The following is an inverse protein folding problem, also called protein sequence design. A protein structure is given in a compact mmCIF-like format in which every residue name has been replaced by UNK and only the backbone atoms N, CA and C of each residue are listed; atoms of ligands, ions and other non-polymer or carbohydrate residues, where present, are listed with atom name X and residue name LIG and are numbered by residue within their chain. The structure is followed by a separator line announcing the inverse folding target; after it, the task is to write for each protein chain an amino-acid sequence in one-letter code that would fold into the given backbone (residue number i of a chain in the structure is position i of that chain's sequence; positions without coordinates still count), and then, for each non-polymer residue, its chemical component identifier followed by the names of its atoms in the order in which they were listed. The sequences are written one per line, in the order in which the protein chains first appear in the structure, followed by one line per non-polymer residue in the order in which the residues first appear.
data_IF_337096551254
#
_entry.id   IF_337096551254
#
_cell.length_a   1.000
_cell.length_b   1.000
_cell.length_c   1.000
_cell.angle_alpha   90.00
_cell.angle_beta   90.00
_cell.angle_gamma   90.00
#
_symmetry.space_group_name_H-M   'P 1'
#
loop_
_entity.id
_entity.type
_entity.pdbx_description
1 polymer ?
#
# COMPACT_ATOMS: atom_id res chain seq x y z
N UNK A 1 5.08 -32.72 18.33
CA UNK A 1 5.63 -31.44 19.06
C UNK A 1 5.47 -30.96 17.12
N UNK A 2 4.32 -30.46 16.93
CA UNK A 2 4.52 -29.16 15.58
C UNK A 2 3.68 -28.15 16.23
N UNK A 3 4.32 -26.57 15.84
CA UNK A 3 3.85 -25.70 16.23
C UNK A 3 2.43 -25.11 16.06
N UNK A 4 1.81 -24.51 17.30
CA UNK A 4 0.55 -23.82 16.91
C UNK A 4 1.31 -22.64 16.07
N UNK A 5 0.65 -22.51 14.81
CA UNK A 5 0.99 -21.82 13.42
C UNK A 5 0.13 -20.65 13.89
N UNK A 6 1.17 -19.87 14.19
CA UNK A 6 1.26 -18.61 14.95
C UNK A 6 -0.24 -17.75 14.46
N UNK A 7 -0.74 -17.47 15.48
CA UNK A 7 -2.22 -16.35 14.85
C UNK A 7 -2.36 -15.48 13.89
N UNK A 8 -0.95 -14.82 14.03
CA UNK A 8 -0.50 -13.97 12.86
C UNK A 8 -0.39 -14.45 11.66
N UNK A 9 0.51 -15.25 11.62
CA UNK A 9 0.33 -15.77 9.98
C UNK A 9 -0.92 -16.35 9.60
N UNK A 10 -1.39 -16.83 10.28
CA UNK A 10 -2.95 -17.18 9.97
C UNK A 10 -3.60 -16.06 9.64
N UNK A 11 -3.82 -14.98 9.89
CA UNK A 11 -4.26 -13.63 9.63
C UNK A 11 -3.63 -13.12 8.15
N UNK A 12 -2.69 -13.67 7.73
CA UNK A 12 -1.79 -13.53 6.10
C UNK A 12 -0.98 -12.13 6.62
N UNK A 13 -0.58 -12.15 7.68
CA UNK A 13 1.00 -11.57 8.08
C UNK A 13 1.94 -12.45 7.92
N UNK A 14 2.40 -11.57 6.86
CA UNK A 14 4.20 -12.34 6.88
C UNK A 14 5.13 -11.18 7.30
N UNK A 15 5.72 -11.34 8.44
CA UNK A 15 6.49 -10.83 9.53
C UNK A 15 7.80 -10.79 8.92
N UNK A 16 8.65 -11.98 8.55
CA UNK A 16 9.50 -12.16 7.64
C UNK A 16 9.53 -11.57 6.43
N UNK A 17 8.69 -11.34 5.81
CA UNK A 17 8.30 -11.37 3.85
C UNK A 17 9.43 -12.12 3.65
N UNK A 18 9.29 -13.04 3.65
CA UNK A 18 10.41 -14.29 2.59
C UNK A 18 9.51 -14.53 1.22
N UNK A 19 8.36 -14.66 1.53
CA UNK A 19 7.18 -14.83 0.61
C UNK A 19 7.15 -13.88 -0.52
N UNK A 20 7.07 -12.33 0.34
CA UNK A 20 7.38 -11.19 -0.95
C UNK A 20 8.44 -11.04 -1.43
N UNK A 21 9.54 -11.24 -1.41
CA UNK A 21 10.58 -11.37 -1.99
C UNK A 21 10.74 -12.46 -3.23
N UNK A 22 10.03 -13.64 -2.95
CA UNK A 22 10.28 -14.59 -3.80
C UNK A 22 9.22 -14.30 -5.11
N UNK A 23 7.90 -13.51 -4.67
CA UNK A 23 7.03 -13.25 -5.67
C UNK A 23 7.31 -12.00 -6.89
N UNK A 24 8.34 -10.75 -6.01
CA UNK A 24 8.43 -9.63 -6.62
C UNK A 24 9.76 -9.76 -7.39
N UNK A 25 10.57 -10.66 -7.23
CA UNK A 25 11.12 -11.55 -8.43
C UNK A 25 10.84 -11.64 -9.52
N UNK A 26 9.73 -12.37 -9.82
CA UNK A 26 9.22 -12.42 -10.94
C UNK A 26 8.08 -11.86 -11.79
N UNK A 27 7.47 -10.74 -10.53
CA UNK A 27 6.76 -9.50 -10.88
C UNK A 27 7.45 -8.72 -12.59
N UNK A 28 6.18 -8.84 -13.25
CA UNK A 28 6.14 -7.66 -14.58
C UNK A 28 6.69 -6.03 -14.00
N UNK A 29 8.30 -5.78 -14.48
CA UNK A 29 8.63 -4.49 -13.91
C UNK A 29 7.62 -3.50 -14.84
N UNK A 30 6.97 -3.56 -15.88
CA UNK A 30 6.18 -2.63 -16.44
C UNK A 30 6.76 -2.23 -17.82
N UNK A 31 6.72 -1.00 -18.80
CA UNK A 31 6.83 -0.40 -19.88
C UNK A 31 8.03 0.62 -19.20
N UNK A 32 8.49 1.39 -18.17
CA UNK A 32 9.90 1.51 -17.78
C UNK A 32 10.04 1.41 -16.84
N UNK A 33 11.46 -0.01 -17.29
CA UNK A 33 11.59 -0.25 -15.46
C UNK A 33 12.85 0.98 -15.12
N UNK A 34 12.92 0.61 -13.54
CA UNK A 34 13.60 1.82 -12.93
C UNK A 34 12.93 3.04 -12.70
N UNK A 35 11.26 3.16 -12.82
CA UNK A 35 10.39 4.32 -12.81
C UNK A 35 10.00 3.84 -11.18
N UNK A 36 9.74 4.80 -10.44
CA UNK A 36 9.52 4.80 -8.82
C UNK A 36 8.32 4.16 -8.77
N UNK A 37 7.15 4.38 -9.67
CA UNK A 37 5.96 3.55 -9.83
C UNK A 37 6.06 2.88 -10.97
N UNK A 38 4.93 1.44 -10.83
CA UNK A 38 5.00 0.88 -11.89
C UNK A 38 3.87 1.70 -13.08
N UNK A 39 4.47 1.76 -14.33
CA UNK A 39 3.40 2.04 -15.45
C UNK A 39 3.33 0.65 -16.25
N UNK A 40 1.91 0.79 -16.90
CA UNK A 40 1.92 -0.33 -17.92
C UNK A 40 1.45 0.22 -19.13
N UNK A 41 0.93 -0.39 -20.27
CA UNK A 41 -0.07 0.30 -21.29
C UNK A 41 -0.75 0.42 -21.12
N UNK A 42 -1.39 1.38 -22.14
CA UNK A 42 -3.13 1.75 -21.40
C UNK A 42 -4.02 0.76 -22.03
N UNK A 43 -4.18 0.20 -21.22
CA UNK A 43 -5.16 -1.25 -20.95
C UNK A 43 -6.59 -0.27 -20.61
N UNK A 44 -6.81 0.35 -20.71
CA UNK A 44 -8.27 1.51 -20.14
C UNK A 44 -9.14 1.72 -21.91
N UNK A 45 -8.32 2.10 -22.34
CA UNK A 45 -8.77 3.29 -23.32
C UNK A 45 -7.75 2.57 -24.70
N UNK A 46 -7.02 1.36 -24.58
CA UNK A 46 -6.12 0.91 -25.93
C UNK A 46 -5.22 1.86 -26.91
N UNK A 47 -5.13 3.43 -26.20
CA UNK A 47 -4.36 3.87 -27.05
C UNK A 47 -3.01 3.43 -26.86
N UNK A 48 -1.94 3.23 -27.67
CA UNK A 48 -0.77 3.05 -28.34
C UNK A 48 0.08 3.92 -27.64
N UNK A 49 -0.06 5.45 -27.63
CA UNK A 49 0.20 6.38 -27.13
C UNK A 49 0.11 6.95 -25.75
N UNK A 50 -0.26 6.79 -25.03
CA UNK A 50 -0.73 6.28 -23.63
C UNK A 50 -0.13 5.33 -23.15
N UNK A 51 -0.08 5.87 -21.60
CA UNK A 51 0.16 4.53 -20.27
C UNK A 51 -0.56 4.89 -19.14
N UNK A 52 -1.25 3.66 -18.48
CA UNK A 52 -1.82 3.70 -17.01
C UNK A 52 -0.45 3.43 -16.10
N UNK A 53 -1.31 4.15 -14.98
CA UNK A 53 -0.53 4.25 -14.02
C UNK A 53 -1.56 4.05 -13.02
N UNK A 54 -1.67 2.64 -12.24
CA UNK A 54 -2.22 2.00 -11.09
C UNK A 54 -1.40 2.28 -9.21
N UNK A 55 -2.11 2.97 -8.78
CA UNK A 55 -1.46 2.99 -7.16
C UNK A 55 -2.24 2.87 -6.16
N UNK A 56 -1.95 2.20 -5.17
CA UNK A 56 -2.30 2.18 -3.93
C UNK A 56 -1.47 2.26 -2.89
N UNK A 57 -2.08 2.80 -1.94
CA UNK A 57 -1.41 3.51 -0.16
C UNK A 57 -1.70 3.40 0.46
N UNK A 58 -1.77 3.79 1.68
CA UNK A 58 -2.80 4.28 2.92
C UNK A 58 -2.32 4.83 3.90
N UNK A 59 -2.89 5.24 4.90
CA UNK A 59 -2.02 5.60 6.48
C UNK A 59 -1.68 4.45 7.05
N UNK A 60 -1.50 3.61 6.50
CA UNK A 60 -0.80 2.45 7.53
C UNK A 60 -1.26 2.24 9.23
N UNK A 61 -0.53 1.71 10.10
CA UNK A 61 -0.71 1.55 11.56
C UNK A 61 -0.76 2.94 12.22
N UNK A 62 -0.50 4.22 11.64
CA UNK A 62 -1.12 5.61 11.70
C UNK A 62 -2.50 5.38 12.36
N UNK A 63 -3.26 5.27 11.69
CA UNK A 63 -4.45 5.25 12.00
C UNK A 63 -5.22 4.86 12.97
N UNK A 64 -3.94 3.97 13.92
CA UNK A 64 -4.56 3.20 14.98
C UNK A 64 -3.94 4.71 16.27
N UNK A 65 -2.81 5.03 15.89
CA UNK A 65 -2.56 6.37 16.64
C UNK A 65 -4.17 7.77 16.94
N UNK A 66 -4.29 7.12 15.72
CA UNK A 66 -5.62 8.48 15.51
C UNK A 66 -6.62 8.19 16.18
N UNK A 67 -7.00 6.52 16.48
CA UNK A 67 -8.12 6.15 16.79
C UNK A 67 -7.88 5.99 18.96
N UNK A 68 -6.46 5.99 19.22
CA UNK A 68 -6.02 6.23 20.07
C UNK A 68 -6.60 7.90 20.66
N UNK A 69 -6.14 8.22 20.12
CA UNK A 69 -5.95 9.88 20.49
C UNK A 69 -7.40 10.27 20.27
N UNK A 70 -8.30 9.93 19.46
CA UNK A 70 -10.00 10.33 19.27
C UNK A 70 -10.62 9.52 20.72
N UNK A 71 -10.24 8.93 20.92
CA UNK A 71 -10.77 7.73 22.11
C UNK A 71 -10.43 8.34 23.71
N UNK A 72 -8.74 9.03 23.51
CA UNK A 72 -8.45 9.63 24.72
C UNK A 72 -9.33 11.30 24.86
N UNK A 73 -9.39 11.77 23.71
CA UNK A 73 -9.90 13.11 23.92
C UNK A 73 -11.03 13.28 23.41
N UNK A 74 -11.58 12.57 22.84
CA UNK A 74 -13.28 13.04 22.14
C UNK A 74 -13.07 13.62 20.78
N UNK A 75 -11.96 13.90 20.21
CA UNK A 75 -11.56 14.95 18.76
C UNK A 75 -11.42 14.40 17.60
N UNK A 76 -12.61 14.11 17.01
CA UNK A 76 -12.75 13.25 16.15
C UNK A 76 -12.14 13.85 14.33
N UNK A 77 -11.56 15.24 14.68
CA UNK A 77 -10.62 16.11 13.55
C UNK A 77 -9.46 15.35 13.40
N UNK A 78 -8.49 14.55 14.35
CA UNK A 78 -7.74 13.79 13.91
C UNK A 78 -7.89 12.88 12.68
N UNK A 79 -9.35 12.63 12.60
CA UNK A 79 -9.47 11.31 11.31
C UNK A 79 -9.34 12.10 9.85
N UNK A 80 -9.47 13.23 10.28
CA UNK A 80 -9.21 14.28 8.83
C UNK A 80 -8.24 14.25 8.03
N UNK A 81 -6.65 14.95 9.33
CA UNK A 81 -5.34 14.21 8.92
C UNK A 81 -4.95 12.58 8.53
N UNK A 82 -5.88 11.57 9.15
CA UNK A 82 -5.70 10.01 8.16
C UNK A 82 -6.03 10.03 6.97
N UNK A 83 -7.22 11.09 6.20
CA UNK A 83 -7.56 10.81 5.36
C UNK A 83 -6.65 11.29 4.47
N UNK A 84 -6.03 12.95 5.18
CA UNK A 84 -5.09 13.36 4.58
C UNK A 84 -4.13 13.05 3.97
N UNK A 85 -3.49 12.09 5.26
CA UNK A 85 -2.17 11.16 4.53
C UNK A 85 -2.34 9.71 3.95
N UNK A 86 -3.82 9.56 3.83
CA UNK A 86 -4.05 8.07 3.19
C UNK A 86 -3.94 8.65 1.79
N UNK A 87 -4.27 10.13 1.28
CA UNK A 87 -4.49 10.69 -0.08
C UNK A 87 -2.91 10.73 -0.68
N UNK A 88 -2.44 11.66 0.16
CA UNK A 88 -1.07 12.18 0.05
C UNK A 88 0.44 11.02 -0.33
N UNK A 89 0.20 9.69 0.46
CA UNK A 89 1.33 9.17 0.22
C UNK A 89 0.78 8.74 -1.23
N UNK A 90 -0.35 8.08 -1.71
CA UNK A 90 -1.04 8.00 -3.14
C UNK A 90 0.22 9.11 -4.18
N UNK A 91 -0.35 10.43 -3.83
CA UNK A 91 -0.19 11.64 -5.04
C UNK A 91 1.38 11.63 -5.10
N UNK A 92 1.87 12.09 -4.19
CA UNK A 92 3.03 12.41 -3.61
C UNK A 92 4.35 11.00 -4.97
N UNK A 93 3.92 10.21 -4.63
CA UNK A 93 4.70 8.82 -5.31
C UNK A 93 4.36 8.94 -6.83
N UNK A 94 3.01 9.75 -7.00
CA UNK A 94 2.90 9.89 -8.67
C UNK A 94 3.44 11.64 -9.12
N UNK A 95 3.88 12.36 -8.72
CA UNK A 95 4.03 13.29 -8.63
C UNK A 95 5.93 13.57 -9.33
#
# INVERSE_FOLDING_TARGET
MDSSQNRYNQRGVSSSKEEVHKIVDHLDRGLFPGAFCKITTDLLTGNQELCNLIHSDGAGTKSILGYLWYRETGDPKVFHGIAQDSIVMNLDDLA
#
